data_IF_522781096672
#
_entry.id   IF_522781096672
#
_cell.length_a   1.000
_cell.length_b   1.000
_cell.length_c   1.000
_cell.angle_alpha   90.00
_cell.angle_beta   90.00
_cell.angle_gamma   90.00
#
_symmetry.space_group_name_H-M   'P 1'
#
loop_
_entity.id
_entity.type
_entity.pdbx_description
1 polymer ?
#
# COMPACT_ATOMS: atom_id res chain seq x y z
N UNK A 1 -23.75 -5.16 -4.54
CA UNK A 1 -23.69 -4.41 -5.53
C UNK A 1 -22.70 -4.89 -6.28
N UNK A 2 -23.24 -4.93 -7.80
CA UNK A 2 -22.44 -5.74 -8.78
C UNK A 2 -21.07 -4.36 -8.90
N UNK A 3 -20.02 -5.21 -8.67
CA UNK A 3 -18.74 -4.35 -9.15
C UNK A 3 -18.68 -4.32 -10.89
N UNK A 4 -18.17 -3.49 -11.30
CA UNK A 4 -17.89 -3.41 -13.12
C UNK A 4 -17.41 -3.87 -13.54
N UNK A 5 -17.46 -4.83 -14.59
CA UNK A 5 -16.52 -5.44 -15.57
C UNK A 5 -15.02 -5.40 -15.51
N UNK A 6 -14.73 -4.30 -15.32
CA UNK A 6 -13.18 -4.07 -14.63
C UNK A 6 -12.68 -4.57 -13.62
N UNK A 7 -14.15 -4.39 -13.24
CA UNK A 7 -13.36 -4.95 -10.77
C UNK A 7 -13.38 -6.09 -11.35
N UNK A 8 -13.91 -6.91 -11.84
CA UNK A 8 -14.19 -8.41 -11.99
C UNK A 8 -12.60 -9.35 -12.66
N UNK A 9 -12.09 -8.58 -13.51
CA UNK A 9 -11.04 -8.31 -14.10
C UNK A 9 -9.99 -8.53 -13.67
N UNK A 10 -9.48 -7.17 -12.44
CA UNK A 10 -8.55 -7.08 -11.70
C UNK A 10 -8.58 -7.61 -10.50
N UNK A 11 -9.87 -8.35 -10.26
CA UNK A 11 -9.89 -9.25 -9.08
C UNK A 11 -9.08 -10.96 -9.69
N UNK A 12 -9.52 -11.03 -10.76
CA UNK A 12 -9.11 -11.94 -11.07
C UNK A 12 -7.13 -12.44 -11.01
N UNK A 13 -6.90 -11.43 -11.15
CA UNK A 13 -5.50 -11.17 -10.87
C UNK A 13 -4.98 -10.83 -9.59
N UNK A 14 -5.90 -10.83 -8.46
CA UNK A 14 -5.99 -10.46 -7.26
C UNK A 14 -5.25 -8.91 -6.89
N UNK A 15 -5.81 -8.25 -7.89
CA UNK A 15 -5.64 -6.99 -8.02
C UNK A 15 -6.78 -5.98 -7.53
N UNK A 16 -6.61 -5.01 -6.58
CA UNK A 16 -7.08 -4.04 -6.63
C UNK A 16 -7.13 -2.97 -6.56
N UNK A 17 -7.35 -1.89 -7.69
CA UNK A 17 -6.93 -0.41 -8.22
C UNK A 17 -6.75 0.45 -7.36
N UNK A 18 -7.89 0.80 -6.49
CA UNK A 18 -8.06 1.23 -5.10
C UNK A 18 -6.35 1.25 -4.25
N UNK A 19 -6.44 -0.23 -3.34
CA UNK A 19 -5.62 -0.57 -2.66
C UNK A 19 -4.16 -0.04 -3.61
N UNK A 20 -3.90 -0.73 -4.64
CA UNK A 20 -2.46 -0.30 -5.00
C UNK A 20 -2.36 1.51 -5.21
N UNK A 21 -3.30 2.11 -5.58
CA UNK A 21 -3.27 3.43 -5.62
C UNK A 21 -2.94 4.30 -4.33
N UNK A 22 -3.05 3.97 -2.99
CA UNK A 22 -3.28 3.88 -2.13
C UNK A 22 -1.73 3.68 -1.36
N UNK A 23 -1.19 2.54 -1.69
CA UNK A 23 0.28 1.83 -1.59
C UNK A 23 0.95 2.80 -2.24
N UNK A 24 0.88 3.12 -3.41
CA UNK A 24 2.13 4.28 -4.26
C UNK A 24 1.85 5.32 -3.37
N UNK A 25 0.60 6.64 -3.10
CA UNK A 25 0.42 7.32 -2.54
C UNK A 25 1.48 7.03 -1.40
N UNK A 26 1.18 6.14 -0.65
CA UNK A 26 1.84 5.91 0.78
C UNK A 26 3.51 5.97 0.47
N UNK A 27 4.10 4.88 -0.26
CA UNK A 27 5.23 5.03 -0.62
C UNK A 27 5.55 6.08 -1.15
N UNK A 28 5.43 6.76 -1.96
CA UNK A 28 5.53 8.53 -1.99
C UNK A 28 5.52 9.26 -0.91
N UNK A 29 4.94 9.28 -0.28
CA UNK A 29 5.43 10.33 1.12
C UNK A 29 6.13 9.95 1.95
N UNK A 30 5.87 8.16 1.89
CA UNK A 30 7.44 8.15 3.15
C UNK A 30 8.82 8.29 2.15
N UNK A 31 8.70 8.23 1.07
CA UNK A 31 9.80 8.56 0.75
C UNK A 31 10.51 9.96 0.82
N UNK A 32 9.31 11.01 0.80
CA UNK A 32 9.29 12.41 0.85
C UNK A 32 9.76 12.81 2.11
N UNK A 33 8.90 12.07 3.49
CA UNK A 33 9.29 12.58 4.78
C UNK A 33 10.52 12.12 4.83
N UNK A 34 11.32 11.06 4.41
CA UNK A 34 11.85 10.40 4.74
C UNK A 34 13.56 11.20 3.97
N UNK A 35 13.39 11.38 2.94
CA UNK A 35 14.16 12.50 2.56
C UNK A 35 14.48 13.86 3.25
N UNK A 36 13.49 14.23 3.70
CA UNK A 36 13.68 15.78 4.74
C UNK A 36 13.84 15.55 5.96
N UNK A 37 13.70 14.26 6.25
CA UNK A 37 14.50 13.76 7.71
C UNK A 37 16.07 14.04 7.52
N UNK A 38 15.98 13.09 6.32
CA UNK A 38 17.81 12.40 6.09
C UNK A 38 18.64 14.29 5.92
N UNK A 39 17.79 15.13 5.40
CA UNK A 39 18.53 16.65 4.69
C UNK A 39 18.50 17.33 6.54
N UNK A 40 17.29 17.14 7.45
CA UNK A 40 17.50 17.81 7.97
C UNK A 40 18.68 17.57 9.16
N UNK A 41 18.61 16.17 9.23
CA UNK A 41 19.66 15.59 10.02
C UNK A 41 21.30 16.20 9.65
N UNK A 42 21.00 16.07 7.92
CA UNK A 42 22.63 16.22 7.64
C UNK A 42 22.76 18.22 8.05
N UNK A 43 21.93 18.62 7.75
CA UNK A 43 21.88 20.47 7.73
C UNK A 43 22.30 20.81 9.25
N UNK A 44 21.83 19.54 10.43
CA UNK A 44 21.92 19.84 11.75
C UNK A 44 23.26 19.69 12.47
N UNK A 45 24.27 18.68 11.44
CA UNK A 45 25.38 17.69 11.38
C UNK A 45 26.46 18.54 10.83
N UNK A 46 25.84 19.35 9.55
CA UNK A 46 27.07 20.72 9.25
C UNK A 46 26.72 21.70 10.36
N UNK A 47 25.95 22.17 11.09
CA UNK A 47 25.59 23.15 12.23
C UNK A 47 26.03 22.44 12.99
N UNK A 48 27.22 22.13 13.64
CA UNK A 48 28.01 21.58 15.13
C UNK A 48 27.93 22.15 16.13
N UNK A 49 28.29 23.91 16.16
CA UNK A 49 27.97 24.70 16.61
C UNK A 49 26.85 25.69 16.84
N UNK A 50 25.93 25.25 15.82
CA UNK A 50 24.75 26.49 15.99
C UNK A 50 23.89 26.36 17.25
N UNK A 51 23.31 27.64 17.70
CA UNK A 51 22.91 28.74 18.70
C UNK A 51 21.49 27.16 18.59
N UNK A 52 20.94 27.35 19.67
CA UNK A 52 19.43 27.11 19.57
C UNK A 52 18.84 27.75 18.43
N UNK A 53 19.13 29.41 18.83
CA UNK A 53 17.72 29.77 17.70
C UNK A 53 18.07 29.82 16.05
N UNK A 54 19.19 29.74 15.64
CA UNK A 54 19.62 28.92 14.50
C UNK A 54 19.34 27.63 14.07
N UNK A 55 19.25 26.66 15.07
CA UNK A 55 18.83 25.31 14.69
C UNK A 55 17.43 25.30 14.38
N UNK A 56 16.34 26.26 15.25
CA UNK A 56 15.01 26.69 15.10
C UNK A 56 14.42 27.36 14.11
N UNK A 57 15.24 28.00 13.52
CA UNK A 57 15.46 28.65 12.35
C UNK A 57 15.44 28.11 10.93
N UNK A 58 16.57 27.62 11.07
CA UNK A 58 16.83 25.62 10.43
C UNK A 58 15.50 25.13 9.90
N UNK A 59 14.95 24.54 11.21
CA UNK A 59 13.55 23.54 10.90
C UNK A 59 12.78 24.08 10.44
N UNK A 60 12.52 25.58 10.92
CA UNK A 60 10.87 26.12 10.51
C UNK A 60 11.37 26.27 8.37
N UNK A 61 12.51 26.95 7.78
CA UNK A 61 12.86 26.59 6.74
C UNK A 61 12.41 25.89 6.03
N UNK A 62 13.04 24.23 6.91
CA UNK A 62 12.85 23.00 6.45
C UNK A 62 11.08 22.41 6.16
N UNK A 63 10.23 23.28 7.56
CA UNK A 63 9.16 22.72 7.09
C UNK A 63 8.69 23.59 6.18
N UNK A 64 8.82 24.72 6.03
CA UNK A 64 8.13 25.20 5.32
C UNK A 64 8.39 25.36 3.54
N UNK A 65 9.19 24.62 3.53
CA UNK A 65 9.74 24.02 2.00
C UNK A 65 9.13 22.71 1.72
N UNK A 66 9.09 22.05 2.89
CA UNK A 66 8.19 20.09 2.95
C UNK A 66 7.32 20.63 2.71
N UNK A 67 6.48 21.74 3.52
CA UNK A 67 4.85 21.99 3.42
C UNK A 67 4.62 22.07 1.66
N UNK A 68 5.52 23.24 1.05
CA UNK A 68 4.87 23.56 -0.40
C UNK A 68 5.37 22.65 -1.43
N UNK A 69 6.43 21.52 -0.71
CA UNK A 69 6.40 20.02 -2.00
C UNK A 69 5.54 19.37 -1.67
N UNK A 70 5.10 19.13 -0.82
CA UNK A 70 3.63 18.31 -0.57
C UNK A 70 2.72 18.91 -0.66
N UNK A 71 1.81 19.69 -0.62
CA UNK A 71 0.82 20.45 -1.23
C UNK A 71 1.20 19.90 -2.82
N UNK A 72 2.51 20.37 -3.68
CA UNK A 72 2.21 20.15 -4.89
C UNK A 72 2.05 18.51 -5.36
N UNK A 73 2.51 17.89 -4.79
CA UNK A 73 2.72 16.44 -4.88
C UNK A 73 1.26 15.56 -4.43
N UNK A 74 0.64 16.70 -3.61
CA UNK A 74 -0.89 16.06 -2.76
C UNK A 74 -1.70 15.82 -4.34
N UNK A 75 -1.57 17.55 -4.56
CA UNK A 75 -2.48 18.00 -5.63
C UNK A 75 -1.71 16.92 -7.49
N UNK A 76 -0.46 16.57 -7.67
CA UNK A 76 -0.18 15.56 -8.84
C UNK A 76 -0.57 14.32 -8.97
N UNK A 77 -0.65 13.96 -7.14
CA UNK A 77 -0.85 12.71 -7.31
C UNK A 77 -2.52 12.25 -7.01
N UNK A 78 -3.51 13.48 -6.86
CA UNK A 78 -4.88 13.78 -6.77
C UNK A 78 -5.27 13.39 -8.15
N UNK A 79 -4.58 14.18 -8.97
CA UNK A 79 -5.02 13.84 -10.25
C UNK A 79 -4.47 12.43 -11.13
N UNK A 80 -3.45 11.79 -10.64
CA UNK A 80 -2.71 10.59 -11.24
C UNK A 80 -3.28 9.56 -11.04
N UNK A 81 -3.75 9.72 -9.61
CA UNK A 81 -5.25 9.10 -9.09
C UNK A 81 -6.28 8.72 -9.47
N UNK A 82 -6.99 10.06 -10.09
CA UNK A 82 -8.10 9.73 -11.36
C UNK A 82 -8.14 9.44 -12.39
N UNK A 83 -6.81 9.88 -12.92
CA UNK A 83 -6.49 9.29 -14.22
C UNK A 83 -6.22 7.93 -14.64
N UNK A 84 -5.67 6.75 -13.06
CA UNK A 84 -5.24 5.68 -13.19
C UNK A 84 -6.58 5.19 -12.62
N UNK A 85 -8.00 5.70 -12.64
CA UNK A 85 -9.11 5.25 -12.09
C UNK A 85 -9.91 5.10 -13.66
N UNK A 86 -9.83 6.36 -14.35
CA UNK A 86 -10.61 6.62 -15.09
C UNK A 86 -9.77 5.98 -16.37
N UNK A 87 -8.74 5.36 -16.87
CA UNK A 87 -8.01 5.05 -17.75
C UNK A 87 -7.48 3.91 -17.59
N UNK A 88 -6.47 3.72 -17.06
CA UNK A 88 -5.86 2.56 -16.36
C UNK A 88 -6.37 1.49 -16.25
N UNK A 89 -7.21 1.68 -15.01
CA UNK A 89 -8.20 0.40 -14.24
C UNK A 89 -9.83 0.24 -14.61
N UNK A 90 -9.76 0.22 -16.29
CA UNK A 90 -11.29 0.23 -17.19
C UNK A 90 -10.48 -0.78 -18.15
N UNK A 91 -11.29 -1.42 -18.12
CA UNK A 91 -11.35 -2.65 -19.23
C UNK A 91 -12.20 -2.10 -20.35
N UNK A 92 -11.67 -1.62 -21.61
CA UNK A 92 -12.20 -1.50 -22.85
C UNK A 92 -13.62 -2.27 -23.26
N UNK A 93 -14.66 -1.37 -23.77
CA UNK A 93 -16.06 -2.08 -23.93
C UNK A 93 -15.73 -3.14 -25.10
N UNK A 94 -16.28 -4.51 -24.84
CA UNK A 94 -16.10 -5.48 -25.41
C UNK A 94 -14.37 -6.44 -25.45
N UNK A 95 -13.98 -5.88 -24.77
CA UNK A 95 -13.11 -6.89 -24.24
C UNK A 95 -13.65 -7.84 -22.62
N UNK A 96 -13.71 -8.75 -23.01
CA UNK A 96 -14.21 -9.52 -21.76
C UNK A 96 -12.88 -10.97 -21.81
N UNK A 97 -12.72 -11.17 -20.57
CA UNK A 97 -11.56 -12.24 -20.36
C UNK A 97 -12.31 -13.48 -20.89
N UNK A 98 -11.98 -14.37 -21.46
CA UNK A 98 -12.38 -15.63 -21.55
C UNK A 98 -12.91 -16.38 -20.78
N UNK A 99 -14.15 -16.86 -21.02
CA UNK A 99 -14.80 -17.60 -19.98
C UNK A 99 -13.94 -18.80 -19.20
N UNK A 100 -13.53 -18.61 -18.33
CA UNK A 100 -12.98 -20.10 -17.81
C UNK A 100 -14.01 -21.05 -18.16
N UNK A 101 -13.84 -21.82 -19.10
CA UNK A 101 -14.46 -23.01 -19.48
C UNK A 101 -14.50 -24.01 -18.59
N UNK A 102 -15.55 -24.36 -17.84
CA UNK A 102 -15.32 -25.25 -16.75
C UNK A 102 -15.51 -26.62 -17.81
N UNK A 103 -14.07 -26.65 -17.61
CA UNK A 103 -13.99 -28.55 -18.75
C UNK A 103 -14.92 -29.13 -17.89
N UNK A 104 -15.75 -29.15 -18.73
CA UNK A 104 -16.90 -30.72 -18.71
C UNK A 104 -15.83 -32.19 -18.66
N UNK A 105 -16.39 -32.67 -17.83
CA UNK A 105 -16.16 -34.03 -17.41
C UNK A 105 -14.45 -34.34 -16.80
N UNK A 106 -14.85 -35.04 -15.36
CA UNK A 106 -13.38 -36.05 -14.87
C UNK A 106 -12.93 -35.67 -13.99
N UNK A 107 -13.38 -34.16 -13.12
CA UNK A 107 -12.10 -33.96 -12.04
C UNK A 107 -12.85 -34.04 -10.07
N UNK A 108 -13.97 -34.49 -9.96
CA UNK A 108 -14.74 -34.02 -9.28
C UNK A 108 -14.30 -35.30 -7.95
N UNK A 109 -13.13 -36.06 -8.02
CA UNK A 109 -12.41 -37.08 -7.03
C UNK A 109 -11.51 -36.72 -6.67
N UNK A 110 -10.89 -35.46 -7.16
CA UNK A 110 -9.61 -35.25 -6.99
C UNK A 110 -9.54 -33.82 -5.82
N UNK A 111 -10.85 -33.11 -6.22
CA UNK A 111 -11.00 -32.04 -5.86
C UNK A 111 -11.59 -31.77 -4.30
N UNK A 112 -12.03 -33.12 -3.53
CA UNK A 112 -12.04 -32.81 -2.28
C UNK A 112 -10.51 -33.23 -1.80
N UNK A 113 -9.72 -34.11 -1.96
CA UNK A 113 -8.57 -34.03 -1.58
C UNK A 113 -7.39 -33.20 -1.20
N UNK A 114 -7.39 -32.34 -2.59
CA UNK A 114 -6.91 -30.92 -2.62
C UNK A 114 -7.50 -30.18 -1.55
N UNK A 115 -8.73 -29.90 -1.33
CA UNK A 115 -9.31 -29.03 -0.38
C UNK A 115 -9.27 -28.87 1.00
N UNK A 116 -9.07 -30.30 1.20
CA UNK A 116 -9.09 -31.03 2.77
C UNK A 116 -7.02 -31.03 2.95
N UNK A 117 -6.52 -30.89 1.89
CA UNK A 117 -4.96 -30.62 1.77
C UNK A 117 -4.41 -28.56 2.37
N UNK A 118 -5.38 -28.47 1.70
CA UNK A 118 -5.45 -26.66 1.38
C UNK A 118 -6.27 -26.11 3.27
N UNK A 119 -6.79 -26.74 3.48
CA UNK A 119 -7.68 -26.63 4.94
C UNK A 119 -6.39 -26.85 5.80
N UNK A 120 -5.77 -28.22 5.98
CA UNK A 120 -4.38 -28.39 6.97
C UNK A 120 -2.88 -27.18 6.42
N UNK A 121 -3.05 -26.69 4.88
CA UNK A 121 -1.70 -25.76 4.83
C UNK A 121 -2.29 -24.52 5.32
N UNK A 122 -3.32 -24.12 5.11
CA UNK A 122 -4.24 -22.72 5.55
C UNK A 122 -4.14 -22.79 6.79
N UNK A 123 -4.99 -23.65 8.01
CA UNK A 123 -4.41 -23.86 9.34
C UNK A 123 -3.18 -23.77 9.88
N UNK A 124 -2.40 -24.38 9.31
CA UNK A 124 -0.25 -24.00 9.39
C UNK A 124 -0.16 -22.90 9.34
N UNK A 125 -0.68 -21.99 8.55
CA UNK A 125 -0.51 -20.55 8.21
C UNK A 125 -1.02 -19.82 9.27
N UNK A 126 -2.39 -20.13 9.90
CA UNK A 126 -2.68 -19.62 10.36
C UNK A 126 -2.08 -19.49 11.81
N UNK A 127 -1.74 -20.83 12.31
CA UNK A 127 -0.80 -21.21 13.41
C UNK A 127 0.30 -20.15 13.13
N UNK A 128 1.22 -19.99 12.65
CA UNK A 128 2.23 -19.55 12.21
C UNK A 128 2.29 -18.31 12.93
N UNK A 129 0.89 -17.32 12.19
CA UNK A 129 0.91 -15.95 12.10
C UNK A 129 0.60 -15.62 13.39
N UNK A 130 0.07 -16.76 13.96
CA UNK A 130 -0.61 -16.71 15.65
C UNK A 130 0.50 -16.46 16.42
N UNK A 131 1.36 -17.74 16.06
CA UNK A 131 3.06 -17.49 16.84
C UNK A 131 3.67 -16.64 16.27
N UNK A 132 3.37 -15.76 15.68
CA UNK A 132 4.47 -14.80 15.57
C UNK A 132 3.56 -13.64 16.07
N UNK A 133 2.57 -13.06 16.15
CA UNK A 133 1.60 -12.17 16.58
C UNK A 133 2.07 -12.38 18.22
N UNK A 134 2.35 -13.79 18.72
CA UNK A 134 2.20 -13.55 20.03
C UNK A 134 4.22 -13.70 20.03
N UNK A 135 4.56 -13.39 19.86
CA UNK A 135 6.28 -13.11 19.77
C UNK A 135 6.32 -11.88 19.29
N UNK A 136 5.42 -10.88 18.59
CA UNK A 136 5.70 -9.39 18.37
C UNK A 136 5.68 -8.44 19.36
N UNK A 137 5.16 -8.82 20.84
CA UNK A 137 4.93 -7.62 22.24
C UNK A 137 6.36 -6.62 21.81
N UNK A 138 7.65 -7.05 21.43
CA UNK A 138 8.57 -6.34 21.96
C UNK A 138 8.82 -5.39 20.06
N UNK A 139 8.01 -5.53 19.03
CA UNK A 139 8.14 -4.80 17.76
C UNK A 139 7.01 -3.95 17.82
N UNK A 140 6.27 -3.32 18.70
CA UNK A 140 4.73 -2.82 18.98
C UNK A 140 5.19 -1.14 19.16
N UNK A 141 6.46 -1.10 18.75
CA UNK A 141 6.53 0.38 19.04
C UNK A 141 6.88 1.55 17.93
N UNK A 142 6.44 0.85 16.77
CA UNK A 142 6.81 1.30 15.15
C UNK A 142 6.03 1.25 14.38
N UNK A 143 4.61 0.59 15.11
CA UNK A 143 3.80 -0.08 13.70
C UNK A 143 2.20 0.55 13.80
N UNK A 144 2.12 1.65 14.75
CA UNK A 144 0.95 2.26 14.93
C UNK A 144 0.14 3.02 13.60
N UNK A 145 1.06 3.27 12.65
CA UNK A 145 0.42 4.43 11.54
C UNK A 145 -0.42 3.44 10.85
N UNK A 146 -0.78 2.43 10.46
CA UNK A 146 -1.73 1.86 9.68
C UNK A 146 -3.01 1.33 10.29
N UNK A 147 -3.77 1.98 11.26
CA UNK A 147 -4.77 1.39 11.80
C UNK A 147 -5.69 2.65 12.03
N UNK A 148 -5.83 3.46 11.67
CA UNK A 148 -6.87 4.79 11.67
C UNK A 148 -7.24 5.33 10.73
N UNK A 149 -7.16 4.69 9.76
CA UNK A 149 -8.26 5.22 8.40
C UNK A 149 -8.96 4.22 7.76
N UNK A 150 -9.67 3.34 8.68
CA UNK A 150 -11.14 2.63 8.35
C UNK A 150 -12.69 3.37 9.14
N UNK A 151 -12.61 4.20 8.72
CA UNK A 151 -13.75 5.29 9.00
C UNK A 151 -14.34 5.86 7.63
#
# INVERSE_FOLDING_TARGET
MEGSESERVFDTFNLNPRLFINEVRNAVDDTVDGAFEFYREKALAVMENASKDEADELNKGISSISSVIQEVLDRRLYMWEKYCLHRCFVVPEGFSLPKADKSDGTLMDVDVLLDADLDVQLDSLREKLFGLTRRLPSCNVNCNCWRSSLF
#
